data_IF_053660554061
#
_entry.id   IF_053660554061
#
_cell.length_a   1.000
_cell.length_b   1.000
_cell.length_c   1.000
_cell.angle_alpha   90.00
_cell.angle_beta   90.00
_cell.angle_gamma   90.00
#
_symmetry.space_group_name_H-M   'P 1'
#
loop_
_entity.id
_entity.type
_entity.pdbx_description
1 polymer ?
#
# COMPACT_ATOMS: atom_id res chain seq x y z
N UNK A 1 15.84 18.20 -8.66
CA UNK A 1 15.68 16.35 -9.19
C UNK A 1 16.36 15.96 -7.99
N UNK A 2 18.09 15.86 -7.86
CA UNK A 2 18.69 15.04 -6.81
C UNK A 2 17.92 15.28 -5.02
N UNK A 3 17.46 15.97 -4.91
CA UNK A 3 16.86 16.02 -3.66
C UNK A 3 15.61 15.13 -3.14
N UNK A 4 14.78 15.34 -3.92
CA UNK A 4 13.16 14.48 -4.37
C UNK A 4 13.74 12.67 -4.25
N UNK A 5 14.84 12.27 -4.85
CA UNK A 5 15.10 11.18 -5.22
C UNK A 5 15.54 10.70 -4.35
N UNK A 6 16.46 11.26 -3.24
CA UNK A 6 17.25 10.79 -2.08
C UNK A 6 15.98 10.77 -0.83
N UNK A 7 15.30 12.13 -1.14
CA UNK A 7 14.15 11.24 0.15
C UNK A 7 13.18 10.67 -0.14
N UNK A 8 13.12 10.12 -1.01
CA UNK A 8 11.85 9.36 -2.12
C UNK A 8 12.85 8.00 -1.60
N UNK A 9 14.24 7.55 -1.61
CA UNK A 9 15.06 6.19 -1.21
C UNK A 9 14.89 6.12 0.25
N UNK A 10 14.92 7.42 0.92
CA UNK A 10 15.07 7.28 2.33
C UNK A 10 14.18 6.89 2.85
N UNK A 11 12.72 7.06 2.77
CA UNK A 11 11.50 6.85 2.54
C UNK A 11 10.77 5.53 2.40
N UNK A 12 11.29 5.53 0.98
CA UNK A 12 11.26 3.84 0.82
C UNK A 12 11.87 3.02 1.12
N UNK A 13 13.69 2.57 1.50
CA UNK A 13 14.13 2.33 2.25
C UNK A 13 13.36 1.85 3.91
N UNK A 14 12.94 2.85 4.66
CA UNK A 14 12.54 2.99 6.25
C UNK A 14 10.83 2.51 6.02
N UNK A 15 10.47 2.24 5.14
CA UNK A 15 9.34 1.41 4.76
C UNK A 15 9.51 -0.59 5.40
N UNK A 16 10.71 -0.67 5.18
CA UNK A 16 11.29 -1.81 5.23
C UNK A 16 12.21 -2.21 6.43
N UNK A 17 12.75 -0.83 7.12
CA UNK A 17 13.54 -0.94 8.43
C UNK A 17 12.52 -1.33 9.35
N UNK A 18 11.98 -2.41 9.25
CA UNK A 18 11.34 -2.79 11.06
C UNK A 18 10.28 -3.79 10.88
N UNK A 19 10.32 -4.78 11.79
CA UNK A 19 9.68 -6.39 11.87
C UNK A 19 8.37 -5.74 11.25
N UNK A 20 7.43 -4.37 11.84
CA UNK A 20 6.75 -4.40 11.14
C UNK A 20 5.66 -4.18 9.67
N UNK A 21 6.75 -3.94 9.27
CA UNK A 21 6.57 -3.93 7.36
C UNK A 21 6.02 -5.20 6.90
N UNK A 22 7.47 -6.29 7.79
CA UNK A 22 6.83 -7.57 7.17
C UNK A 22 5.56 -8.27 7.93
N UNK A 23 4.94 -7.68 8.98
CA UNK A 23 3.79 -8.09 9.74
C UNK A 23 2.85 -7.31 9.09
N UNK A 24 3.10 -6.55 8.23
CA UNK A 24 1.81 -5.54 7.32
C UNK A 24 1.70 -6.70 5.84
N UNK A 25 2.93 -6.84 5.62
CA UNK A 25 3.34 -7.97 3.97
C UNK A 25 2.50 -8.97 4.30
N UNK A 26 2.55 -10.01 5.47
CA UNK A 26 1.95 -10.85 5.69
C UNK A 26 0.78 -10.82 5.80
N UNK A 27 0.08 -9.76 6.97
CA UNK A 27 -1.42 -9.54 7.00
C UNK A 27 -1.79 -9.54 5.90
N UNK A 28 -1.54 -8.40 4.36
CA UNK A 28 -2.09 -8.47 3.56
C UNK A 28 -2.08 -9.67 2.74
N UNK A 29 -1.28 -10.34 2.51
CA UNK A 29 -1.29 -11.24 1.72
C UNK A 29 -2.45 -12.61 2.56
N UNK A 30 -2.06 -13.01 3.75
CA UNK A 30 -3.10 -13.38 4.40
C UNK A 30 -4.29 -13.00 3.81
N UNK A 31 -5.06 -12.27 4.36
CA UNK A 31 -6.07 -11.64 4.26
C UNK A 31 -6.42 -11.55 3.02
N UNK A 32 -5.64 -11.70 1.88
CA UNK A 32 -6.08 -12.06 0.12
C UNK A 32 -6.23 -13.10 -0.32
N UNK A 33 -5.08 -13.82 0.41
CA UNK A 33 -5.68 -15.56 -0.10
C UNK A 33 -6.49 -16.01 0.44
N UNK A 34 -6.97 -15.51 1.99
CA UNK A 34 -8.19 -16.05 2.87
C UNK A 34 -9.35 -15.18 1.83
N UNK A 35 -9.74 -14.33 1.50
CA UNK A 35 -10.72 -13.31 0.64
C UNK A 35 -10.37 -14.27 -0.85
N UNK A 36 -9.88 -14.95 -1.54
CA UNK A 36 -9.45 -15.25 -3.09
C UNK A 36 -10.14 -16.83 -2.99
N UNK A 37 -9.39 -18.08 -1.60
CA UNK A 37 -10.12 -18.73 -1.29
C UNK A 37 -11.45 -19.45 -0.79
N UNK A 38 -11.25 -18.48 0.48
CA UNK A 38 -12.83 -18.77 0.96
C UNK A 38 -14.05 -17.58 0.68
N UNK A 39 -13.95 -16.75 0.39
CA UNK A 39 -15.11 -15.97 0.18
C UNK A 39 -15.65 -15.58 -1.52
N UNK A 40 -14.65 -16.49 -2.35
CA UNK A 40 -14.83 -16.85 -3.82
C UNK A 40 -15.49 -18.02 -4.11
N UNK A 41 -15.88 -18.95 -3.13
CA UNK A 41 -16.38 -20.30 -2.96
C UNK A 41 -16.05 -21.05 -4.08
N UNK A 42 -14.48 -21.31 -4.26
CA UNK A 42 -13.17 -21.64 -5.56
C UNK A 42 -13.69 -22.67 -5.62
N UNK A 43 -13.75 -23.48 -4.05
CA UNK A 43 -13.98 -24.96 -3.91
C UNK A 43 -15.08 -25.52 -4.35
N UNK A 44 -16.32 -25.17 -4.65
CA UNK A 44 -17.72 -25.28 -4.31
C UNK A 44 -18.44 -24.75 -5.89
N UNK A 45 -17.46 -23.77 -6.71
CA UNK A 45 -18.18 -23.32 -8.08
C UNK A 45 -17.24 -22.95 -8.90
N UNK A 46 -15.78 -24.00 -8.31
CA UNK A 46 -15.10 -23.55 -9.55
C UNK A 46 -14.93 -21.85 -10.54
N UNK A 47 -15.26 -20.71 -8.95
CA UNK A 47 -15.14 -19.65 -9.64
C UNK A 47 -14.07 -18.93 -9.90
N UNK A 48 -13.89 -18.24 -10.87
CA UNK A 48 -12.66 -17.54 -10.99
C UNK A 48 -12.24 -17.00 -9.88
N UNK A 49 -10.96 -17.43 -9.22
CA UNK A 49 -10.06 -16.76 -7.79
C UNK A 49 -10.13 -15.41 -8.04
N UNK A 50 -9.37 -15.26 -9.31
CA UNK A 50 -8.97 -13.51 -9.63
C UNK A 50 -10.27 -12.75 -9.71
N UNK A 51 -11.24 -13.18 -9.77
CA UNK A 51 -12.69 -12.04 -9.60
C UNK A 51 -12.82 -12.12 -7.92
N UNK A 52 -13.05 -13.04 -7.08
CA UNK A 52 -12.88 -12.72 -5.40
C UNK A 52 -11.97 -12.36 -5.43
N UNK A 53 -10.76 -12.34 -5.75
CA UNK A 53 -9.51 -11.73 -5.08
C UNK A 53 -9.78 -10.48 -5.50
N UNK A 54 -10.16 -9.59 -6.68
CA UNK A 54 -10.46 -7.97 -7.03
C UNK A 54 -11.44 -7.49 -5.89
N UNK A 55 -12.43 -8.62 -6.09
CA UNK A 55 -13.85 -7.79 -5.33
C UNK A 55 -13.81 -7.21 -3.95
N UNK A 56 -12.48 -8.21 -3.05
CA UNK A 56 -12.64 -7.97 -1.58
C UNK A 56 -10.93 -6.79 -1.32
N UNK A 57 -10.14 -6.38 -2.54
CA UNK A 57 -9.28 -5.96 -2.45
C UNK A 57 -9.23 -4.27 -1.91
N UNK A 58 -10.55 -3.97 -1.89
CA UNK A 58 -11.15 -2.37 -1.85
C UNK A 58 -11.03 -2.70 -0.13
N UNK A 59 -11.65 -3.65 0.45
CA UNK A 59 -12.21 -3.80 1.94
C UNK A 59 -10.49 -4.08 2.52
N UNK A 60 -9.40 -4.39 2.35
CA UNK A 60 -8.36 -5.12 2.40
C UNK A 60 -7.34 -3.91 2.65
N UNK A 61 -7.64 -3.17 1.88
CA UNK A 61 -6.71 -1.87 1.33
C UNK A 61 -7.11 -0.81 2.31
N UNK A 62 -8.31 -0.50 2.71
CA UNK A 62 -8.89 0.16 3.80
C UNK A 62 -8.26 -0.20 5.24
N UNK A 63 -8.00 -1.77 5.44
CA UNK A 63 -6.85 -1.39 6.67
C UNK A 63 -5.39 -1.60 6.78
N UNK A 64 -5.11 -2.08 5.30
CA UNK A 64 -3.78 -2.13 5.09
C UNK A 64 -3.10 -0.68 4.75
N UNK A 65 -3.28 -0.16 3.93
CA UNK A 65 -3.09 1.29 3.46
C UNK A 65 -2.82 2.62 4.68
N UNK A 66 -3.67 2.72 5.53
CA UNK A 66 -3.40 3.40 6.38
C UNK A 66 -2.72 2.71 7.77
N UNK A 67 -2.49 1.46 8.13
CA UNK A 67 -1.41 1.01 8.68
C UNK A 67 -0.47 1.60 8.44
N UNK A 68 0.20 1.42 6.97
CA UNK A 68 1.39 1.51 6.83
C UNK A 68 1.71 2.85 6.82
N UNK A 69 0.90 3.87 6.10
CA UNK A 69 0.66 5.40 6.40
C UNK A 69 1.11 6.12 7.36
N UNK A 70 0.23 5.38 8.48
CA UNK A 70 0.55 5.83 10.00
C UNK A 70 1.59 5.63 10.59
N UNK A 71 2.08 4.03 9.94
CA UNK A 71 3.53 3.92 10.92
C UNK A 71 4.76 4.61 10.45
N UNK A 72 4.64 5.30 8.66
CA UNK A 72 5.73 6.33 8.83
C UNK A 72 5.82 7.13 9.35
N UNK A 73 4.67 8.06 9.35
CA UNK A 73 4.92 8.99 10.25
C UNK A 73 5.11 9.00 11.71
N UNK A 74 4.47 7.87 12.48
CA UNK A 74 4.68 7.52 14.20
C UNK A 74 6.40 7.52 13.98
N UNK A 75 7.53 6.37 13.23
CA UNK A 75 8.36 6.42 13.20
C UNK A 75 9.49 7.74 13.42
N UNK A 76 8.65 8.57 12.36
CA UNK A 76 9.34 10.08 12.47
C UNK A 76 8.83 10.83 13.96
N UNK A 77 7.70 10.84 14.17
CA UNK A 77 7.13 11.34 15.50
C UNK A 77 8.64 10.89 16.49
N UNK A 78 8.56 9.68 16.64
CA UNK A 78 9.20 8.56 17.74
C UNK A 78 10.72 9.26 17.31
N UNK A 79 11.43 9.26 16.35
CA UNK A 79 12.97 9.81 16.39
C UNK A 79 13.23 11.24 16.18
N UNK A 80 12.09 12.07 16.83
CA UNK A 80 12.27 13.21 16.75
C UNK A 80 13.21 14.02 15.25
N UNK A 81 12.85 13.19 14.43
CA UNK A 81 13.43 14.09 12.97
C UNK A 81 12.39 14.83 12.38
N UNK A 82 11.08 15.04 12.92
CA UNK A 82 10.39 15.69 12.31
C UNK A 82 10.27 16.82 12.14
N UNK A 83 10.87 17.59 13.03
CA UNK A 83 11.65 18.95 13.57
C UNK A 83 12.21 19.24 12.41
N UNK A 84 13.63 18.55 12.29
CA UNK A 84 14.95 18.15 11.65
C UNK A 84 14.38 18.40 10.07
N UNK A 85 13.18 17.61 9.59
CA UNK A 85 12.77 17.46 8.16
C UNK A 85 12.05 18.84 7.84
N UNK A 86 11.44 19.62 8.85
CA UNK A 86 10.97 20.79 8.63
C UNK A 86 11.89 22.42 8.04
N UNK A 87 12.59 22.00 9.18
CA UNK A 87 13.64 22.87 8.53
C UNK A 87 14.73 22.80 7.99
N UNK A 88 14.83 21.38 6.54
CA UNK A 88 15.64 21.21 5.83
C UNK A 88 15.06 22.77 4.28
N UNK A 89 16.16 22.52 3.80
CA UNK A 89 15.64 23.84 2.66
C UNK A 89 14.98 22.43 1.08
N UNK A 90 14.18 22.29 2.09
CA UNK A 90 13.18 21.08 1.24
C UNK A 90 11.87 21.88 0.29
N UNK A 91 11.25 22.43 -0.34
CA UNK A 91 9.59 22.58 -0.51
C UNK A 91 8.88 21.19 0.25
N UNK A 92 8.28 22.23 1.45
CA UNK A 92 7.29 21.02 1.70
C UNK A 92 6.01 19.74 1.16
N UNK A 93 5.89 20.34 -0.24
CA UNK A 93 5.30 20.24 -1.33
C UNK A 93 5.79 18.74 -1.99
N UNK A 94 7.52 19.08 -1.74
CA UNK A 94 8.24 17.86 -2.66
C UNK A 94 8.57 17.03 -1.35
N UNK A 95 8.39 17.33 -0.39
CA UNK A 95 8.34 16.56 1.01
C UNK A 95 7.20 15.33 0.99
N UNK A 96 6.07 16.13 0.94
CA UNK A 96 5.10 15.26 0.94
C UNK A 96 4.42 14.20 -0.39
N UNK A 97 5.40 14.88 -1.72
CA UNK A 97 4.95 14.00 -2.64
C UNK A 97 6.03 12.79 -3.08
N UNK A 98 7.12 13.38 -2.38
CA UNK A 98 8.34 12.07 -1.88
C UNK A 98 7.44 11.04 -0.87
N UNK A 99 7.20 10.96 0.25
CA UNK A 99 6.82 10.17 0.63
C UNK A 99 5.36 9.39 0.55
N UNK A 100 4.10 10.44 -0.70
CA UNK A 100 3.18 9.70 -1.47
C UNK A 100 3.57 8.19 -1.92
N UNK A 101 4.48 9.10 -3.01
CA UNK A 101 5.07 7.79 -3.84
C UNK A 101 6.14 6.49 -3.06
N UNK A 102 6.83 6.84 -2.25
CA UNK A 102 7.78 5.80 -1.11
C UNK A 102 6.44 4.64 -0.68
N UNK A 103 5.00 5.23 -0.52
CA UNK A 103 4.46 4.56 0.65
C UNK A 103 3.64 3.82 -1.22
N UNK A 104 3.35 4.43 -1.88
CA UNK A 104 2.25 3.81 -3.38
C UNK A 104 3.62 2.78 -3.80
N UNK A 105 5.08 3.14 -3.98
CA UNK A 105 6.15 2.22 -4.38
C UNK A 105 5.97 0.86 -3.44
N UNK A 106 5.55 0.85 -1.80
CA UNK A 106 5.65 -0.49 -1.32
C UNK A 106 4.26 -0.82 -1.42
N UNK A 107 3.29 -0.12 -1.70
CA UNK A 107 1.73 -0.97 -2.03
C UNK A 107 2.17 -1.70 -3.26
N UNK A 108 2.76 -1.05 -4.51
CA UNK A 108 2.82 -1.50 -5.62
C UNK A 108 4.14 -2.65 -5.45
N UNK A 109 4.80 -2.73 -4.72
CA UNK A 109 5.38 -4.06 -4.52
C UNK A 109 4.57 -5.16 -3.98
N UNK A 110 3.93 -5.25 -3.31
CA UNK A 110 2.85 -5.96 -2.72
C UNK A 110 2.27 -6.09 -3.68
N UNK A 111 1.27 -5.61 -4.89
CA UNK A 111 0.49 -6.28 -5.71
C UNK A 111 0.80 -6.81 -7.13
N UNK A 112 2.63 -6.78 -6.73
CA UNK A 112 3.08 -7.09 -8.17
C UNK A 112 3.56 -8.30 -7.72
N UNK A 113 3.72 -8.87 -6.16
CA UNK A 113 3.84 -10.38 -5.35
C UNK A 113 2.35 -11.01 -6.23
N UNK A 114 1.44 -10.28 -6.10
CA UNK A 114 0.15 -10.81 -5.73
C UNK A 114 -0.29 -11.67 -7.46
N UNK A 115 1.35 -10.97 -8.60
CA UNK A 115 1.19 -11.90 -9.33
C UNK A 115 1.24 -13.22 -9.73
N UNK A 116 1.68 -14.35 -8.66
CA UNK A 116 2.08 -14.92 -8.47
C UNK A 116 0.40 -16.13 -8.64
N UNK A 117 -0.44 -15.40 -8.01
CA UNK A 117 -1.48 -15.57 -7.86
C UNK A 117 -2.28 -15.63 -9.00
N UNK A 118 -1.86 -15.05 -10.22
CA UNK A 118 -2.16 -14.94 -11.89
C UNK A 118 -1.53 -15.77 -12.35
N UNK A 119 -0.30 -16.60 -12.02
CA UNK A 119 0.59 -17.38 -12.68
C UNK A 119 -0.44 -18.66 -11.84
N UNK A 120 -0.91 -19.35 -10.75
CA UNK A 120 -1.63 -20.09 -9.97
C UNK A 120 -2.83 -20.34 -10.75
N UNK A 121 -3.68 -19.05 -10.62
CA UNK A 121 -4.94 -19.38 -11.19
C UNK A 121 -4.77 -19.71 -12.98
N UNK A 122 -4.13 -19.12 -13.81
CA UNK A 122 -4.05 -19.40 -15.12
C UNK A 122 -3.85 -21.23 -15.53
N UNK A 123 -3.20 -21.79 -14.27
CA UNK A 123 -2.93 -23.16 -13.99
C UNK A 123 -4.08 -23.75 -13.70
N UNK A 124 -4.77 -23.36 -12.78
CA UNK A 124 -5.97 -24.03 -12.44
C UNK A 124 -7.23 -23.92 -12.73
N UNK A 125 -7.29 -22.80 -13.33
CA UNK A 125 -9.23 -22.45 -14.26
C UNK A 125 -9.14 -21.85 -15.39
N UNK A 126 -10.22 -21.23 -15.87
CA UNK A 126 -10.16 -20.57 -17.00
C UNK A 126 -10.24 -19.43 -16.88
N UNK A 127 -8.66 -18.77 -17.01
CA UNK A 127 -8.61 -17.16 -17.16
C UNK A 127 -8.68 -16.35 -17.70
N UNK A 128 -9.87 -15.53 -17.61
CA UNK A 128 -10.01 -13.95 -18.52
C UNK A 128 -9.18 -13.34 -18.07
N UNK A 129 -8.29 -12.96 -19.15
CA UNK A 129 -7.15 -12.03 -19.25
C UNK A 129 -7.00 -10.89 -19.30
N UNK A 130 -8.68 -10.54 -20.15
CA UNK A 130 -9.22 -9.07 -20.14
C UNK A 130 -9.38 -8.60 -18.80
N UNK A 131 -10.37 -9.26 -18.10
CA UNK A 131 -10.67 -9.28 -16.56
C UNK A 131 -9.54 -9.13 -15.66
N UNK A 132 -8.97 -9.49 -15.75
CA UNK A 132 -7.55 -9.56 -14.90
C UNK A 132 -6.99 -8.79 -15.01
N UNK A 133 -6.21 -8.10 -16.33
CA UNK A 133 -5.84 -6.72 -16.20
C UNK A 133 -6.42 -5.43 -15.79
N UNK A 134 -7.50 -5.65 -16.30
CA UNK A 134 -8.62 -4.18 -15.68
C UNK A 134 -8.81 -4.16 -14.43
N UNK A 135 -8.75 -5.64 -13.49
CA UNK A 135 -8.53 -5.57 -12.02
C UNK A 135 -7.49 -5.16 -11.64
N UNK A 136 -6.17 -5.78 -12.08
CA UNK A 136 -4.92 -4.93 -11.67
C UNK A 136 -5.03 -3.48 -12.02
N UNK A 137 -5.34 -2.48 -12.71
CA UNK A 137 -5.47 -1.23 -13.17
C UNK A 137 -6.33 -0.98 -12.06
N UNK A 138 -7.24 -1.30 -12.03
CA UNK A 138 -8.08 -1.18 -10.56
C UNK A 138 -7.34 -1.18 -9.18
N UNK A 139 -7.32 -1.94 -8.96
CA UNK A 139 -6.10 -2.19 -7.92
C UNK A 139 -5.11 -1.13 -7.84
N UNK A 140 -4.48 -0.81 -8.20
CA UNK A 140 -3.70 0.28 -8.60
C UNK A 140 -3.84 1.67 -8.41
N UNK A 141 -5.23 1.68 -9.10
CA UNK A 141 -5.67 3.40 -9.05
C UNK A 141 -6.43 3.73 -7.82
N UNK A 142 -7.04 2.34 -6.99
CA UNK A 142 -7.64 2.36 -5.95
C UNK A 142 -6.54 2.31 -4.56
N UNK A 143 -5.22 1.77 -4.65
CA UNK A 143 -4.02 1.92 -3.71
C UNK A 143 -3.65 2.92 -3.52
N UNK A 144 -3.54 3.67 -4.97
CA UNK A 144 -3.19 5.20 -5.22
C UNK A 144 -3.96 6.20 -4.59
N UNK A 145 -5.59 5.76 -4.82
CA UNK A 145 -6.32 6.75 -3.65
C UNK A 145 -6.52 6.81 -2.24
N UNK A 146 -6.22 5.47 -1.80
CA UNK A 146 -6.15 5.05 -0.53
C UNK A 146 -4.92 5.67 0.61
N UNK A 147 -3.94 5.57 -0.33
CA UNK A 147 -2.13 6.12 -0.12
C UNK A 147 -2.52 7.59 0.22
N UNK A 148 -3.10 8.41 -1.06
CA UNK A 148 -3.25 9.69 -0.62
C UNK A 148 -4.56 10.22 0.07
N UNK A 149 -5.48 9.57 0.50
CA UNK A 149 -6.20 9.39 1.85
C UNK A 149 -5.63 9.72 3.01
N UNK A 150 -4.89 8.29 3.06
CA UNK A 150 -3.91 7.97 4.10
C UNK A 150 -2.83 9.34 4.55
N UNK A 151 -2.23 9.69 3.67
CA UNK A 151 -1.16 10.70 3.75
C UNK A 151 -1.91 11.81 4.27
N UNK A 152 -2.91 12.25 3.78
CA UNK A 152 -4.16 13.76 4.16
C UNK A 152 -4.11 13.76 5.36
N UNK A 153 -5.07 12.28 5.44
CA UNK A 153 -6.14 12.21 7.07
C UNK A 153 -4.47 12.59 8.36
N UNK A 154 -3.33 11.85 8.00
CA UNK A 154 -2.29 11.80 9.24
C UNK A 154 -1.91 13.11 9.04
N UNK A 155 -1.67 13.98 7.90
CA UNK A 155 -0.75 15.08 7.83
C UNK A 155 -1.91 16.23 8.33
N UNK A 156 -3.13 16.16 8.46
CA UNK A 156 -4.17 16.97 8.74
C UNK A 156 -4.23 16.82 10.57
N UNK A 157 -4.07 15.31 10.99
CA UNK A 157 -4.19 15.38 12.85
C UNK A 157 -2.75 15.57 13.06
N UNK A 158 -1.37 15.63 12.47
CA UNK A 158 -0.19 16.10 13.38
C UNK A 158 -0.01 17.96 12.78
N UNK A 159 -0.51 18.67 12.05
CA UNK A 159 -1.11 20.05 12.20
C UNK A 159 -1.84 20.02 13.49
N UNK A 160 -2.90 19.71 13.66
CA UNK A 160 -3.96 20.41 14.32
C UNK A 160 -3.01 20.18 16.43
N UNK A 161 -2.38 18.73 16.24
CA UNK A 161 -1.74 19.17 17.80
C UNK A 161 -0.79 19.74 18.34
N UNK A 162 -0.04 20.09 16.72
CA UNK A 162 1.02 21.59 17.46
C UNK A 162 0.46 23.00 17.43
N UNK A 163 -1.30 23.15 17.29
CA UNK A 163 -2.11 24.12 17.71
C UNK A 163 -2.18 24.31 18.89
N UNK A 164 -2.43 23.53 19.84
CA UNK A 164 -2.76 23.17 21.14
C UNK A 164 -1.49 22.73 22.15
#
# INVERSE_FOLDING_TARGET
MKQFLTQFNKEFRANFNGFSAYIIIAAYYILSLFSALYLGDYFLRESEIMNAYFIMQPVILTLVIPATTMRTWADEAKSGTLELLLTQPIGYFKLVLAKFFAAYAFFFLMAAMSLFLFFVSDKLSILDTGLTLSGYAGLLLCGALFTAAGGLAVSYTHLRAHET
#
